data_IF_011859182694
#
_entry.id   IF_011859182694
#
_cell.length_a   1.000
_cell.length_b   1.000
_cell.length_c   1.000
_cell.angle_alpha   90.00
_cell.angle_beta   90.00
_cell.angle_gamma   90.00
#
_symmetry.space_group_name_H-M   'P 1'
#
loop_
_entity.id
_entity.type
_entity.pdbx_description
1 polymer ?
#
# COMPACT_ATOMS: atom_id res chain seq x y z
N UNK A 1 7.91 12.58 38.72
CA UNK A 1 7.18 11.05 37.82
C UNK A 1 6.41 10.13 39.20
N UNK A 2 5.14 9.79 38.82
CA UNK A 2 4.27 9.07 39.58
C UNK A 2 4.30 7.62 38.54
N UNK A 3 4.10 6.43 39.30
CA UNK A 3 4.61 5.16 39.17
C UNK A 3 2.92 4.68 38.00
N UNK A 4 2.50 4.48 37.26
CA UNK A 4 1.39 4.11 36.24
C UNK A 4 0.78 2.72 36.59
N UNK A 5 -0.21 2.57 37.30
CA UNK A 5 -1.10 1.88 37.71
C UNK A 5 -1.41 0.62 37.53
N UNK A 6 -0.15 0.01 37.72
CA UNK A 6 -0.22 -2.09 37.15
C UNK A 6 -1.84 -2.72 37.41
N UNK A 7 -2.48 -2.17 38.60
CA UNK A 7 -3.47 -2.63 38.98
C UNK A 7 -4.74 -2.60 37.82
N UNK A 8 -4.82 -1.73 36.94
CA UNK A 8 -5.61 -2.12 35.52
C UNK A 8 -5.80 -3.10 34.94
N UNK A 9 -4.44 -3.74 34.53
CA UNK A 9 -4.54 -4.90 33.86
C UNK A 9 -5.47 -5.68 33.75
N UNK A 10 -5.46 -6.43 35.80
CA UNK A 10 -5.66 -7.96 35.87
C UNK A 10 -7.29 -7.79 36.14
N UNK A 11 -7.92 -6.74 35.63
CA UNK A 11 -9.52 -6.42 36.04
C UNK A 11 -10.17 -7.48 34.61
N UNK A 12 -11.57 -8.58 35.28
CA UNK A 12 -12.06 -8.92 33.87
C UNK A 12 -12.54 -8.23 32.89
N UNK A 13 -12.41 -8.93 31.71
CA UNK A 13 -13.13 -8.12 30.41
C UNK A 13 -13.82 -8.93 29.31
N UNK A 14 -14.97 -8.25 29.45
CA UNK A 14 -16.17 -9.21 28.93
C UNK A 14 -15.94 -8.81 27.22
N UNK A 15 -15.80 -9.53 26.17
CA UNK A 15 -15.61 -9.34 24.52
C UNK A 15 -16.38 -9.43 24.14
N UNK A 16 -17.61 -8.82 23.35
CA UNK A 16 -19.19 -8.69 22.90
C UNK A 16 -18.13 -8.60 21.64
N UNK A 17 -18.65 -9.87 20.26
CA UNK A 17 -18.69 -10.01 19.16
C UNK A 17 -20.23 -9.97 18.32
N UNK A 18 -20.74 -8.43 17.56
CA UNK A 18 -21.65 -8.70 17.20
C UNK A 18 -21.07 -8.84 15.44
N UNK A 19 -22.37 -9.47 14.51
CA UNK A 19 -22.19 -9.50 12.84
C UNK A 19 -23.19 -8.32 12.19
N UNK A 20 -22.33 -7.98 11.34
CA UNK A 20 -23.21 -6.81 10.32
C UNK A 20 -23.11 -7.45 9.15
N UNK A 21 -24.24 -8.09 8.82
CA UNK A 21 -24.76 -8.80 7.42
C UNK A 21 -25.21 -8.13 6.32
N UNK A 22 -24.06 -7.94 5.61
CA UNK A 22 -24.66 -7.23 3.88
C UNK A 22 -25.11 -7.62 3.35
N UNK A 23 -26.42 -7.50 2.44
CA UNK A 23 -27.20 -8.29 1.31
C UNK A 23 -26.61 -7.64 0.29
N UNK A 24 -24.81 -7.74 -0.29
CA UNK A 24 -23.92 -7.06 -0.99
C UNK A 24 -24.26 -8.47 -1.77
N UNK A 25 -24.11 -8.50 -2.83
CA UNK A 25 -23.42 -9.68 -4.06
C UNK A 25 -21.63 -9.92 -3.76
N UNK A 26 -21.36 -10.63 -4.21
CA UNK A 26 -19.70 -11.26 -4.14
C UNK A 26 -18.74 -9.95 -4.92
N UNK A 27 -19.56 -9.73 -5.30
CA UNK A 27 -18.63 -8.29 -6.01
C UNK A 27 -19.37 -7.08 -6.02
N UNK A 28 -20.28 -6.82 -5.09
CA UNK A 28 -20.55 -5.37 -4.73
C UNK A 28 -20.01 -5.24 -3.78
N UNK A 29 -20.10 -3.57 -3.04
CA UNK A 29 -19.65 -2.85 -2.36
C UNK A 29 -20.67 -2.78 -1.29
N UNK A 30 -19.88 -2.74 -0.16
CA UNK A 30 -20.59 -2.55 1.54
C UNK A 30 -21.39 -1.55 1.38
N UNK A 31 -21.97 -0.98 1.16
CA UNK A 31 -23.23 0.06 1.90
C UNK A 31 -22.96 0.17 3.20
N UNK A 32 -22.35 0.87 3.85
CA UNK A 32 -22.42 1.26 4.94
C UNK A 32 -23.35 1.53 6.08
N UNK A 33 -24.44 2.43 4.97
CA UNK A 33 -25.76 2.67 6.19
C UNK A 33 -26.71 1.74 6.40
N UNK A 34 -26.89 0.86 5.61
CA UNK A 34 -27.72 -0.33 5.40
C UNK A 34 -28.24 -1.83 6.17
N UNK A 35 -26.77 -2.47 6.71
CA UNK A 35 -26.66 -3.35 6.92
C UNK A 35 -27.98 -3.84 8.21
N UNK A 36 -28.18 -5.81 7.72
CA UNK A 36 -29.04 -6.36 8.60
C UNK A 36 -27.95 -6.92 9.90
N UNK A 37 -28.53 -6.39 11.20
CA UNK A 37 -27.98 -6.81 12.44
C UNK A 37 -28.01 -7.48 12.95
N UNK A 38 -26.88 -9.02 13.21
CA UNK A 38 -27.07 -10.17 14.08
C UNK A 38 -26.39 -9.85 15.58
N UNK A 39 -26.65 -9.62 16.39
CA UNK A 39 -25.84 -9.46 17.39
C UNK A 39 -25.72 -10.93 18.42
N UNK A 40 -24.51 -10.94 18.73
CA UNK A 40 -23.99 -11.78 19.88
C UNK A 40 -22.92 -11.31 20.87
N UNK A 41 -22.91 -12.24 21.76
CA UNK A 41 -22.02 -11.72 23.02
C UNK A 41 -21.75 -13.22 23.98
N UNK A 42 -20.47 -12.63 24.18
CA UNK A 42 -19.45 -14.06 24.50
C UNK A 42 -18.80 -13.18 25.87
N UNK A 43 -19.37 -13.49 27.34
CA UNK A 43 -18.40 -13.41 28.88
C UNK A 43 -17.03 -14.28 28.42
N UNK A 44 -15.94 -13.69 28.13
CA UNK A 44 -14.52 -14.12 28.58
C UNK A 44 -14.37 -13.25 29.94
N UNK A 45 -13.23 -13.79 30.69
CA UNK A 45 -12.38 -13.77 31.73
C UNK A 45 -11.24 -14.14 32.10
N UNK A 46 -10.48 -13.62 32.87
CA UNK A 46 -9.67 -14.16 33.30
C UNK A 46 -9.86 -14.76 34.77
N UNK A 47 -9.50 -16.18 34.87
CA UNK A 47 -9.59 -16.96 35.80
C UNK A 47 -10.13 -16.12 37.45
N UNK A 48 -11.17 -17.07 37.11
CA UNK A 48 -11.27 -17.22 39.27
C UNK A 48 -10.67 -17.92 39.90
N UNK A 49 -9.70 -17.31 41.26
CA UNK A 49 -9.48 -18.41 42.05
C UNK A 49 -10.59 -18.64 42.88
N UNK A 50 -11.93 -19.80 42.88
CA UNK A 50 -12.52 -19.28 43.87
C UNK A 50 -12.68 -19.82 45.08
N UNK A 51 -12.49 -19.05 46.14
CA UNK A 51 -13.10 -19.72 47.59
C UNK A 51 -13.98 -20.25 47.50
N UNK A 52 -14.48 -21.06 47.81
CA UNK A 52 -15.82 -21.90 47.03
C UNK A 52 -17.16 -21.78 48.16
N UNK A 53 -18.16 -21.88 47.23
CA UNK A 53 -19.45 -22.15 47.44
C UNK A 53 -20.84 -22.16 46.14
N UNK A 54 -21.00 -23.29 45.83
CA UNK A 54 -22.32 -23.56 44.82
C UNK A 54 -23.16 -22.09 44.43
N UNK A 55 -24.04 -22.37 43.56
CA UNK A 55 -24.77 -23.65 42.54
C UNK A 55 -24.45 -23.25 41.32
N UNK A 56 -25.10 -23.92 40.27
CA UNK A 56 -25.07 -24.42 38.79
C UNK A 56 -25.25 -22.98 37.96
N UNK A 57 -24.22 -23.16 37.75
CA UNK A 57 -23.68 -22.27 36.77
C UNK A 57 -23.16 -23.29 35.21
N UNK A 58 -22.82 -23.00 34.00
CA UNK A 58 -21.89 -23.56 33.17
C UNK A 58 -20.20 -23.93 33.86
N UNK A 59 -19.80 -25.02 34.15
CA UNK A 59 -18.47 -25.28 34.46
C UNK A 59 -17.92 -24.37 34.52
N UNK A 60 -17.09 -23.36 35.14
CA UNK A 60 -15.48 -22.21 34.92
C UNK A 60 -14.26 -23.42 34.21
N UNK A 61 -14.62 -23.56 32.66
CA UNK A 61 -13.12 -23.71 32.17
C UNK A 61 -12.29 -22.84 32.40
N UNK A 62 -11.40 -23.18 32.15
CA UNK A 62 -10.30 -22.28 31.72
C UNK A 62 -9.86 -22.20 30.40
N UNK A 63 -10.84 -21.36 29.61
CA UNK A 63 -11.02 -21.00 28.39
C UNK A 63 -9.54 -19.87 28.10
N UNK A 64 -9.25 -20.65 27.35
CA UNK A 64 -7.41 -19.84 26.92
C UNK A 64 -7.62 -18.76 25.61
N UNK A 65 -8.72 -19.95 24.72
CA UNK A 65 -8.79 -19.20 23.18
C UNK A 65 -10.71 -19.90 23.27
N UNK A 66 -10.95 -18.72 22.51
CA UNK A 66 -12.84 -19.24 21.29
C UNK A 66 -12.48 -18.82 19.88
N UNK A 67 -12.92 -19.44 19.25
CA UNK A 67 -13.10 -19.23 17.96
C UNK A 67 -14.63 -19.02 17.78
N UNK A 68 -15.05 -17.62 16.95
CA UNK A 68 -16.44 -17.16 16.62
C UNK A 68 -16.71 -17.99 14.67
N UNK A 69 -17.55 -18.53 14.93
CA UNK A 69 -17.83 -19.51 13.87
C UNK A 69 -19.64 -18.93 13.74
N UNK A 70 -19.24 -18.31 12.19
CA UNK A 70 -20.50 -18.00 11.50
C UNK A 70 -21.17 -19.02 10.65
N UNK A 71 -22.86 -19.41 11.00
CA UNK A 71 -23.43 -20.41 10.51
C UNK A 71 -24.81 -19.69 10.38
N UNK A 72 -24.73 -19.73 9.13
CA UNK A 72 -26.06 -18.88 8.46
C UNK A 72 -26.26 -17.29 8.90
N UNK A 73 -27.05 -17.10 9.44
CA UNK A 73 -27.34 -15.86 10.00
C UNK A 73 -26.80 -15.81 12.01
N UNK A 74 -26.04 -16.81 12.10
CA UNK A 74 -25.96 -16.56 13.83
C UNK A 74 -24.87 -16.76 13.78
N UNK A 75 -24.00 -16.41 14.95
CA UNK A 75 -22.55 -16.80 15.46
C UNK A 75 -22.92 -17.69 16.43
N UNK A 76 -21.23 -18.21 16.88
CA UNK A 76 -21.39 -19.43 17.52
C UNK A 76 -19.79 -19.68 18.34
N UNK A 77 -19.79 -18.79 19.52
CA UNK A 77 -18.29 -19.21 20.42
C UNK A 77 -18.12 -20.54 20.61
N UNK A 78 -16.90 -21.25 19.96
CA UNK A 78 -16.88 -22.47 20.45
C UNK A 78 -15.20 -22.54 21.50
N UNK A 79 -15.32 -22.86 22.47
CA UNK A 79 -14.28 -23.12 22.85
C UNK A 79 -13.44 -24.68 22.90
N UNK A 80 -12.30 -25.15 22.78
CA UNK A 80 -11.44 -25.80 22.33
C UNK A 80 -11.72 -26.23 20.38
N UNK A 81 -10.18 -26.21 20.43
CA UNK A 81 -10.19 -26.69 19.21
C UNK A 81 -10.92 -27.99 18.64
N UNK A 82 -10.57 -29.31 19.25
CA UNK A 82 -11.82 -30.23 18.26
C UNK A 82 -12.99 -29.99 18.30
N UNK A 83 -13.74 -29.63 19.54
CA UNK A 83 -15.05 -28.89 19.12
C UNK A 83 -15.59 -28.23 17.54
N UNK A 84 -14.59 -27.16 17.46
CA UNK A 84 -14.18 -26.71 16.07
C UNK A 84 -14.34 -27.39 14.69
N UNK A 85 -13.52 -28.27 15.33
CA UNK A 85 -13.31 -29.46 14.16
C UNK A 85 -14.47 -30.44 13.80
N UNK A 86 -15.24 -30.85 14.74
CA UNK A 86 -16.32 -31.48 15.01
C UNK A 86 -17.50 -31.06 14.26
N UNK A 87 -17.68 -29.91 14.96
CA UNK A 87 -18.70 -28.62 14.43
C UNK A 87 -18.78 -28.52 12.99
N UNK A 88 -17.56 -28.44 12.22
CA UNK A 88 -17.27 -27.96 11.14
C UNK A 88 -17.63 -29.18 10.03
N UNK A 89 -17.52 -30.42 10.62
CA UNK A 89 -18.03 -31.34 9.40
C UNK A 89 -18.95 -31.47 9.87
N UNK A 90 -19.99 -31.39 10.78
CA UNK A 90 -21.23 -31.77 10.63
C UNK A 90 -21.65 -30.31 10.09
N UNK A 91 -21.59 -29.69 10.56
CA UNK A 91 -22.19 -27.96 9.47
C UNK A 91 -21.01 -27.44 8.57
N UNK A 92 -21.11 -27.95 7.22
CA UNK A 92 -20.41 -27.66 5.68
C UNK A 92 -20.39 -26.48 5.71
N UNK A 93 -21.22 -25.46 5.94
CA UNK A 93 -21.60 -24.32 5.90
C UNK A 93 -21.32 -23.24 7.01
N UNK A 94 -20.52 -23.62 8.01
CA UNK A 94 -19.66 -23.45 8.96
C UNK A 94 -18.54 -22.72 8.76
N UNK A 95 -18.76 -21.29 8.97
CA UNK A 95 -17.20 -20.45 8.63
C UNK A 95 -16.81 -19.45 10.03
N UNK A 96 -15.55 -20.34 10.25
CA UNK A 96 -14.22 -19.94 11.39
C UNK A 96 -14.01 -18.39 11.07
N UNK A 97 -14.74 -17.28 11.36
CA UNK A 97 -14.38 -15.74 11.29
C UNK A 97 -12.94 -15.36 11.97
N UNK A 98 -12.65 -15.54 13.53
CA UNK A 98 -11.36 -15.19 13.83
C UNK A 98 -11.37 -16.51 15.01
N UNK A 99 -10.23 -15.92 15.96
CA UNK A 99 -9.27 -16.94 16.94
C UNK A 99 -9.23 -15.80 17.93
N UNK A 100 -9.86 -16.21 18.93
CA UNK A 100 -9.99 -15.06 20.14
C UNK A 100 -8.72 -15.67 21.22
N UNK A 101 -7.80 -15.20 22.08
CA UNK A 101 -6.60 -15.97 22.57
C UNK A 101 -6.67 -14.93 23.52
N UNK A 102 -6.31 -15.56 24.77
CA UNK A 102 -6.42 -14.75 26.21
C UNK A 102 -4.96 -15.32 26.57
N UNK A 103 -3.91 -14.47 26.60
CA UNK A 103 -3.04 -14.78 27.47
C UNK A 103 -2.20 -13.50 28.32
N UNK A 104 -1.37 -14.00 29.42
CA UNK A 104 -0.44 -12.84 30.44
C UNK A 104 -0.07 -11.55 29.61
N UNK A 105 -0.17 -11.33 28.48
CA UNK A 105 0.25 -10.08 28.13
C UNK A 105 -0.84 -9.23 27.68
N UNK A 106 -2.53 -10.03 27.57
CA UNK A 106 -3.68 -9.34 27.31
C UNK A 106 -5.03 -10.43 26.23
N UNK A 107 -5.55 -9.69 25.93
CA UNK A 107 -6.45 -10.62 24.92
C UNK A 107 -5.85 -10.06 23.21
N UNK A 108 -6.02 -10.51 22.71
CA UNK A 108 -5.77 -10.46 20.99
C UNK A 108 -6.94 -11.73 20.07
N UNK A 109 -7.25 -10.63 19.16
CA UNK A 109 -8.30 -11.19 17.86
C UNK A 109 -6.87 -11.31 16.78
N UNK A 110 -7.22 -12.78 16.00
CA UNK A 110 -6.79 -13.48 15.46
C UNK A 110 -7.18 -13.95 13.92
N UNK A 111 -6.51 -14.12 12.67
CA UNK A 111 -7.34 -15.02 12.05
C UNK A 111 -7.14 -17.01 13.04
N UNK A 112 -8.28 -17.43 11.88
CA UNK A 112 -8.39 -18.62 12.73
C UNK A 112 -7.28 -19.57 11.83
N UNK A 113 -6.84 -20.26 13.06
CA UNK A 113 -6.00 -21.21 13.21
C UNK A 113 -6.66 -22.86 12.17
N UNK A 114 -7.68 -22.84 11.83
CA UNK A 114 -8.94 -23.83 11.17
C UNK A 114 -9.69 -22.97 10.13
N UNK A 115 -8.91 -23.61 9.11
CA UNK A 115 -9.92 -23.16 7.54
C UNK A 115 -11.20 -23.75 7.50
N UNK A 116 -12.48 -23.23 7.08
CA UNK A 116 -13.18 -24.23 6.55
C UNK A 116 -13.08 -25.34 5.64
N UNK A 117 -14.28 -26.34 5.25
CA UNK A 117 -14.36 -27.46 4.44
C UNK A 117 -13.91 -27.07 2.63
N UNK A 118 -13.77 -25.26 2.80
CA UNK A 118 -13.93 -25.19 1.23
C UNK A 118 -12.86 -24.43 0.57
N UNK A 119 -12.10 -24.66 1.39
CA UNK A 119 -10.80 -24.02 1.26
C UNK A 119 -10.73 -22.12 0.89
N UNK A 120 -12.05 -21.73 1.29
CA UNK A 120 -11.96 -20.17 0.81
C UNK A 120 -10.98 -19.36 1.40
N UNK A 121 -10.24 -18.67 1.23
CA UNK A 121 -9.88 -17.65 1.58
C UNK A 121 -10.20 -16.54 1.54
N UNK A 122 -10.20 -15.78 2.85
CA UNK A 122 -11.12 -14.22 2.57
C UNK A 122 -9.91 -12.90 2.82
N UNK A 123 -9.90 -12.53 2.88
CA UNK A 123 -9.65 -11.06 2.42
C UNK A 123 -9.80 -10.21 3.95
N UNK A 124 -8.67 -10.40 4.96
CA UNK A 124 -9.35 -9.51 5.32
C UNK A 124 -9.11 -8.45 5.92
N UNK A 125 -9.81 -7.28 6.10
CA UNK A 125 -9.52 -5.93 5.71
C UNK A 125 -10.18 -5.28 7.59
N UNK A 126 -9.48 -4.36 8.24
CA UNK A 126 -9.48 -3.48 9.41
C UNK A 126 -10.55 -2.37 8.57
N UNK A 127 -11.42 -2.07 9.23
CA UNK A 127 -12.87 -1.15 8.41
C UNK A 127 -12.10 -0.37 9.86
N UNK A 128 -12.20 1.11 9.25
CA UNK A 128 -12.36 1.80 9.93
C UNK A 128 -13.71 3.38 9.47
N UNK A 129 -14.89 3.17 8.76
CA UNK A 129 -15.68 3.56 8.66
C UNK A 129 -16.72 4.33 9.91
N UNK A 130 -16.74 5.92 9.51
CA UNK A 130 -17.44 6.21 10.67
C UNK A 130 -18.71 5.86 10.83
N UNK A 131 -19.67 5.62 9.52
CA UNK A 131 -21.24 5.46 10.03
C UNK A 131 -21.29 4.10 10.53
N UNK A 132 -19.98 2.91 10.06
CA UNK A 132 -20.29 1.65 11.04
C UNK A 132 -19.70 1.53 12.63
N UNK A 133 -18.70 2.66 13.19
CA UNK A 133 -18.43 3.11 14.50
C UNK A 133 -19.65 3.28 15.28
N UNK A 134 -20.60 3.97 14.13
CA UNK A 134 -21.74 4.81 15.23
C UNK A 134 -22.74 4.09 15.48
N UNK A 135 -22.90 3.09 14.49
CA UNK A 135 -23.91 2.27 14.57
C UNK A 135 -23.59 0.86 15.47
N UNK A 136 -22.55 0.45 15.41
CA UNK A 136 -22.05 -1.10 15.87
C UNK A 136 -21.84 -0.41 17.66
N UNK A 137 -20.75 0.47 17.79
CA UNK A 137 -20.92 0.65 19.09
C UNK A 137 -20.89 2.09 20.18
N UNK A 138 -21.83 2.95 18.82
CA UNK A 138 -22.54 4.32 19.36
C UNK A 138 -21.83 5.48 19.49
N UNK A 139 -22.25 6.34 19.94
CA UNK A 139 -21.69 7.67 19.30
C UNK A 139 -20.29 7.87 19.74
N UNK A 140 -20.24 7.28 21.15
CA UNK A 140 -18.69 7.89 21.83
C UNK A 140 -17.82 6.79 21.35
N UNK A 141 -18.29 5.78 21.02
CA UNK A 141 -16.97 5.32 20.47
C UNK A 141 -16.13 6.21 18.99
N UNK A 142 -17.59 6.18 17.78
CA UNK A 142 -16.76 7.10 16.95
C UNK A 142 -16.60 8.67 17.51
N UNK A 143 -16.58 9.32 18.26
CA UNK A 143 -16.28 10.24 18.86
C UNK A 143 -14.70 10.43 19.42
N UNK A 144 -14.97 8.77 19.51
CA UNK A 144 -13.52 9.05 19.98
C UNK A 144 -11.66 8.52 18.71
N UNK A 145 -12.53 8.65 17.94
CA UNK A 145 -12.42 8.37 16.16
C UNK A 145 -11.20 6.83 16.17
N UNK A 146 -11.57 6.25 15.08
CA UNK A 146 -10.71 5.31 14.68
C UNK A 146 -9.47 5.62 13.64
N UNK A 147 -9.11 6.83 14.20
CA UNK A 147 -7.72 7.27 13.01
C UNK A 147 -6.71 6.46 13.10
N UNK A 148 -6.34 5.71 12.48
CA UNK A 148 -5.46 4.29 12.26
C UNK A 148 -4.41 4.69 11.40
N UNK A 149 -3.43 4.49 12.28
CA UNK A 149 -2.12 4.88 12.48
C UNK A 149 -1.15 3.74 11.35
N UNK A 150 -0.68 4.21 9.63
CA UNK A 150 -0.50 3.64 8.76
C UNK A 150 1.41 3.32 8.70
N UNK A 151 1.49 2.16 8.05
CA UNK A 151 2.81 1.63 7.67
C UNK A 151 3.33 1.80 5.96
N UNK A 152 4.29 1.79 6.03
CA UNK A 152 4.52 1.25 4.65
C UNK A 152 4.54 -0.06 4.58
N UNK A 153 4.02 -0.62 3.30
CA UNK A 153 3.76 -1.90 2.80
C UNK A 153 1.78 -2.15 3.33
N UNK A 154 0.83 -0.93 3.72
CA UNK A 154 -0.23 -1.13 4.38
C UNK A 154 -1.26 -0.51 2.75
N UNK A 155 -2.41 -1.41 2.62
CA UNK A 155 -3.27 -0.92 1.57
C UNK A 155 -4.44 -0.44 1.88
N UNK A 156 -4.33 0.63 1.55
CA UNK A 156 -5.82 1.57 2.04
C UNK A 156 -6.61 1.16 0.81
N UNK A 157 -8.05 0.59 1.08
CA UNK A 157 -9.32 0.46 0.24
C UNK A 157 -10.15 1.40 0.32
N UNK A 158 -10.34 1.68 -0.84
CA UNK A 158 -11.66 2.91 -0.79
C UNK A 158 -12.50 2.80 -1.46
N UNK A 159 -13.97 2.35 -1.65
CA UNK A 159 -14.28 1.67 -2.62
C UNK A 159 -13.74 0.47 -3.22
N UNK A 160 -13.58 0.74 -4.48
CA UNK A 160 -12.86 0.20 -5.50
C UNK A 160 -11.12 0.34 -5.43
N UNK A 161 -11.11 1.56 -5.61
CA UNK A 161 -9.92 2.23 -5.63
C UNK A 161 -8.94 1.80 -3.85
N UNK A 162 -7.69 1.07 -4.80
CA UNK A 162 -6.72 0.61 -3.78
C UNK A 162 -5.47 1.64 -3.34
N UNK A 163 -4.76 2.18 -2.66
CA UNK A 163 -3.74 3.04 -1.93
C UNK A 163 -2.72 2.24 -1.40
N UNK A 164 -1.93 1.90 -2.10
CA UNK A 164 -0.68 1.02 -1.78
C UNK A 164 0.66 2.03 -0.68
N UNK A 165 1.11 2.22 0.47
CA UNK A 165 1.62 3.13 0.97
C UNK A 165 2.97 2.67 0.96
N UNK A 166 3.70 3.09 -0.29
CA UNK A 166 5.34 3.28 -0.83
C UNK A 166 6.20 3.70 0.11
N UNK A 167 5.80 4.63 0.31
CA UNK A 167 6.95 5.38 1.78
C UNK A 167 6.43 6.26 3.00
N UNK A 168 6.59 6.58 4.10
CA UNK A 168 6.53 7.52 4.66
C UNK A 168 7.76 8.16 5.71
N UNK A 169 8.28 9.47 4.70
CA UNK A 169 9.30 9.69 4.95
C UNK A 169 8.58 10.97 6.50
N UNK A 170 9.64 10.77 7.26
CA UNK A 170 9.12 11.33 9.14
C UNK A 170 10.44 12.48 9.41
N UNK A 171 11.43 12.57 8.42
CA UNK A 171 12.73 13.41 8.68
C UNK A 171 13.42 13.53 7.20
N UNK A 172 14.51 14.72 7.24
CA UNK A 172 14.49 14.77 5.68
C UNK A 172 15.95 14.20 5.60
N UNK A 173 16.00 13.02 5.81
CA UNK A 173 17.36 12.27 5.62
C UNK A 173 16.96 10.88 4.69
N UNK A 174 16.10 10.81 3.63
CA UNK A 174 15.50 9.99 3.34
C UNK A 174 14.85 10.20 2.04
N UNK A 175 16.36 9.82 1.26
CA UNK A 175 16.18 10.45 -0.32
C UNK A 175 14.76 9.99 -1.28
N UNK A 176 14.15 10.73 -1.98
CA UNK A 176 13.55 10.34 -2.98
C UNK A 176 14.11 9.30 -4.31
N UNK A 177 15.19 9.88 -4.23
CA UNK A 177 16.16 9.03 -5.88
C UNK A 177 15.50 7.53 -5.79
N UNK A 178 15.36 6.76 -4.43
CA UNK A 178 15.08 5.36 -4.75
C UNK A 178 13.80 4.79 -5.22
N UNK A 179 12.92 6.33 -5.26
CA UNK A 179 11.27 5.88 -5.75
C UNK A 179 12.00 5.60 -7.17
N UNK A 180 11.99 6.52 -8.06
CA UNK A 180 12.55 6.59 -9.66
C UNK A 180 13.06 4.76 -10.22
N UNK A 181 13.51 4.33 -9.21
CA UNK A 181 13.98 2.67 -9.58
C UNK A 181 12.93 2.04 -9.20
N UNK A 182 11.80 2.30 -8.16
CA UNK A 182 10.67 1.26 -7.95
C UNK A 182 9.65 1.31 -9.10
N UNK A 183 9.40 2.73 -10.06
CA UNK A 183 8.54 3.19 -10.39
C UNK A 183 9.24 2.22 -12.32
N UNK A 184 10.33 1.98 -12.27
CA UNK A 184 11.31 1.39 -13.25
C UNK A 184 11.33 -0.02 -13.03
N UNK A 185 11.31 -0.54 -12.39
CA UNK A 185 11.86 -2.00 -12.22
C UNK A 185 10.16 -2.83 -12.57
N UNK A 186 8.87 -2.25 -12.07
CA UNK A 186 8.06 -3.27 -11.97
C UNK A 186 7.55 -3.21 -13.67
N UNK A 187 8.04 -2.17 -14.42
CA UNK A 187 7.62 -2.25 -16.01
C UNK A 187 8.25 -3.40 -16.63
N UNK A 188 9.52 -4.40 -16.14
CA UNK A 188 10.02 -5.34 -16.85
C UNK A 188 9.51 -6.88 -16.66
N UNK A 189 8.12 -7.23 -15.82
CA UNK A 189 7.90 -8.42 -15.17
C UNK A 189 6.61 -8.70 -16.15
N UNK A 190 6.85 -8.48 -17.31
CA UNK A 190 5.82 -9.35 -18.59
C UNK A 190 6.70 -9.81 -20.10
N UNK A 191 6.99 -10.72 -19.78
CA UNK A 191 7.12 -11.24 -20.84
C UNK A 191 8.41 -12.46 -20.68
N UNK A 192 8.16 -14.30 -20.96
CA UNK A 192 8.94 -15.31 -21.27
C UNK A 192 9.24 -15.77 -19.83
N UNK A 193 9.65 -17.25 -20.47
CA UNK A 193 8.86 -18.23 -19.70
C UNK A 193 10.08 -19.38 -19.20
N UNK A 194 9.03 -20.86 -18.89
CA UNK A 194 9.49 -21.85 -17.70
C UNK A 194 10.89 -22.75 -18.25
N UNK A 195 11.44 -22.77 -17.30
CA UNK A 195 12.13 -23.85 -16.97
C UNK A 195 13.58 -23.75 -16.12
N UNK A 196 14.25 -24.54 -15.25
CA UNK A 196 13.57 -25.93 -14.58
C UNK A 196 14.79 -26.29 -13.72
N UNK A 197 14.96 -26.86 -12.80
CA UNK A 197 15.51 -28.15 -12.11
C UNK A 197 17.52 -27.31 -11.95
N UNK A 198 17.74 -26.99 -10.73
CA UNK A 198 18.91 -27.35 -10.06
C UNK A 198 20.09 -26.61 -10.53
N UNK A 199 21.70 -26.72 -9.62
CA UNK A 199 21.71 -27.55 -8.43
C UNK A 199 22.85 -26.28 -7.47
N UNK A 200 22.85 -27.11 -6.39
CA UNK A 200 23.62 -26.65 -4.99
C UNK A 200 25.21 -25.83 -5.33
N UNK A 201 25.74 -24.90 -3.47
CA UNK A 201 26.62 -24.67 -3.54
C UNK A 201 27.68 -23.92 -4.19
N UNK A 202 28.79 -23.13 -3.43
CA UNK A 202 28.98 -22.27 -2.32
C UNK A 202 29.89 -21.35 -2.26
N UNK A 203 29.83 -20.51 -1.29
CA UNK A 203 31.25 -19.16 -0.83
C UNK A 203 31.79 -18.84 -1.73
N UNK A 204 31.59 -17.21 -1.59
CA UNK A 204 32.37 -16.32 -0.81
C UNK A 204 34.44 -16.12 -1.43
N UNK A 205 34.93 -15.84 -2.40
CA UNK A 205 35.43 -14.52 -2.00
C UNK A 205 35.80 -13.26 -3.18
N UNK A 206 36.28 -12.21 -2.64
CA UNK A 206 36.84 -11.16 -3.91
C UNK A 206 38.58 -11.08 -3.63
N UNK A 207 38.94 -10.98 -4.59
CA UNK A 207 40.22 -10.95 -5.21
C UNK A 207 40.31 -9.83 -6.82
N UNK A 208 40.14 -9.11 -7.08
CA UNK A 208 41.55 -7.93 -6.98
C UNK A 208 42.53 -8.49 -7.50
N UNK A 209 42.86 -8.19 -8.89
CA UNK A 209 44.48 -7.79 -9.54
C UNK A 209 44.39 -6.75 -10.87
N UNK A 210 44.99 -5.80 -10.40
CA UNK A 210 45.17 -5.02 -11.94
C UNK A 210 46.32 -5.04 -12.44
N UNK A 211 46.56 -5.90 -14.06
CA UNK A 211 47.59 -4.80 -14.40
C UNK A 211 47.17 -4.90 -16.57
N UNK A 212 47.58 -3.25 -16.28
CA UNK A 212 48.21 -3.29 -17.90
C UNK A 212 48.02 -4.20 -18.76
N UNK A 213 47.86 -3.48 -20.15
CA UNK A 213 48.12 -4.44 -21.58
C UNK A 213 47.76 -4.39 -22.83
N UNK A 214 47.68 -2.44 -23.13
CA UNK A 214 46.92 -2.34 -24.27
C UNK A 214 48.09 -2.31 -25.02
N UNK A 215 48.42 -3.18 -26.49
CA UNK A 215 49.39 -2.43 -27.42
C UNK A 215 48.27 -3.50 -28.70
N UNK A 216 49.20 -2.64 -29.79
CA UNK A 216 48.18 -3.13 -31.11
C UNK A 216 49.59 -4.28 -31.92
N UNK A 217 48.92 -4.80 -32.55
CA UNK A 217 49.97 -5.92 -33.93
C UNK A 217 48.55 -6.04 -35.40
N UNK A 218 49.16 -6.01 -36.47
CA UNK A 218 48.60 -6.45 -37.56
C UNK A 218 49.38 -7.40 -38.61
N UNK A 219 48.56 -7.31 -39.27
CA UNK A 219 48.71 -8.35 -40.47
C UNK A 219 49.09 -9.97 -40.66
N UNK A 220 48.08 -11.02 -41.05
CA UNK A 220 48.69 -11.39 -42.07
C UNK A 220 47.52 -11.81 -43.52
N UNK A 221 47.21 -11.43 -44.47
CA UNK A 221 46.57 -12.15 -45.23
C UNK A 221 46.45 -13.38 -45.47
N UNK A 222 45.19 -13.92 -46.16
CA UNK A 222 44.68 -14.56 -47.65
C UNK A 222 43.70 -15.33 -47.60
N UNK A 223 42.70 -15.49 -48.78
CA UNK A 223 42.94 -15.74 -50.17
C UNK A 223 41.85 -15.27 -50.97
N UNK A 224 41.63 -15.06 -52.27
CA UNK A 224 40.93 -14.78 -53.72
C UNK A 224 39.44 -15.63 -53.48
N UNK A 225 38.68 -15.70 -54.15
CA UNK A 225 38.14 -14.80 -55.67
C UNK A 225 36.80 -14.42 -56.12
N UNK A 226 36.40 -13.87 -57.36
CA UNK A 226 36.75 -13.93 -58.61
C UNK A 226 35.64 -13.03 -59.13
N UNK A 227 35.60 -12.26 -60.35
CA UNK A 227 34.83 -11.39 -61.62
C UNK A 227 33.99 -10.66 -60.92
N UNK A 228 32.77 -10.28 -61.63
CA UNK A 228 33.62 -9.43 -62.78
C UNK A 228 32.25 -8.69 -63.72
N UNK A 229 32.79 -7.61 -64.44
CA UNK A 229 31.84 -6.38 -65.21
C UNK A 229 32.56 -5.32 -65.45
N UNK A 230 31.98 -4.70 -66.48
CA UNK A 230 33.51 -3.56 -67.00
C UNK A 230 32.03 -2.48 -68.20
N UNK A 231 31.67 -1.51 -68.28
CA UNK A 231 31.81 -0.35 -68.56
C UNK A 231 32.24 0.90 -68.05
N UNK A 232 33.40 1.35 -68.75
CA UNK A 232 34.22 2.56 -69.11
C UNK A 232 33.83 4.19 -69.82
N UNK A 233 34.10 5.16 -69.35
CA UNK A 233 33.97 6.18 -69.90
C UNK A 233 34.70 7.19 -69.35
N UNK A 234 35.65 7.95 -70.45
CA UNK A 234 36.60 8.53 -70.23
C UNK A 234 36.70 10.28 -70.60
N UNK A 235 36.21 11.13 -69.27
CA UNK A 235 36.20 12.04 -70.18
C UNK A 235 37.35 13.41 -68.69
N UNK A 236 38.42 13.66 -68.94
CA UNK A 236 39.20 15.13 -68.64
C UNK A 236 38.67 15.55 -66.62
N UNK A 237 40.01 16.06 -66.39
CA UNK A 237 40.29 16.33 -65.46
C UNK A 237 39.51 18.09 -65.17
N UNK A 238 38.64 18.84 -63.95
CA UNK A 238 38.77 20.16 -63.80
C UNK A 238 38.32 20.33 -62.36
N UNK A 239 39.60 21.15 -61.93
CA UNK A 239 39.45 21.76 -60.17
C UNK A 239 38.10 21.97 -60.03
N UNK A 240 37.82 20.87 -58.92
CA UNK A 240 37.15 21.62 -57.60
C UNK A 240 37.34 20.74 -57.01
N UNK A 241 37.76 21.05 -55.34
CA UNK A 241 37.18 20.84 -53.86
C UNK A 241 37.75 18.78 -53.23
N UNK A 242 38.50 19.11 -52.02
CA UNK A 242 37.92 18.64 -50.86
C UNK A 242 38.52 18.79 -49.50
N UNK A 243 38.48 19.53 -48.93
CA UNK A 243 39.41 19.44 -47.54
C UNK A 243 38.44 18.27 -46.87
N UNK A 244 39.03 17.04 -46.71
CA UNK A 244 38.21 16.03 -45.87
C UNK A 244 38.69 16.61 -44.17
N UNK A 245 37.82 17.58 -43.85
CA UNK A 245 37.50 17.81 -42.55
C UNK A 245 36.24 16.59 -42.22
N UNK A 246 37.21 15.64 -41.13
CA UNK A 246 36.36 14.80 -40.51
C UNK A 246 35.44 15.28 -39.75
N UNK A 247 34.26 16.01 -39.99
CA UNK A 247 33.45 16.69 -39.48
C UNK A 247 32.59 15.73 -38.62
N UNK A 248 32.56 15.30 -37.38
CA UNK A 248 31.48 14.80 -36.50
C UNK A 248 30.17 15.80 -36.47
N UNK A 249 29.17 15.30 -37.02
CA UNK A 249 27.96 16.54 -37.18
C UNK A 249 27.92 17.51 -35.77
N UNK A 250 27.75 18.64 -35.51
CA UNK A 250 27.88 18.98 -34.40
C UNK A 250 26.33 17.94 -33.56
N UNK A 251 26.68 18.29 -32.44
CA UNK A 251 25.33 17.52 -30.97
C UNK A 251 24.76 18.82 -30.95
N UNK A 252 23.44 18.29 -31.28
CA UNK A 252 22.74 19.93 -30.71
C UNK A 252 21.42 19.18 -30.03
N UNK A 253 21.06 20.16 -29.00
CA UNK A 253 19.81 19.57 -28.74
C UNK A 253 18.79 19.94 -28.94
N UNK A 254 17.80 18.38 -28.85
CA UNK A 254 16.50 18.48 -30.05
C UNK A 254 15.24 19.19 -29.38
N UNK A 255 16.04 20.27 -28.13
CA UNK A 255 14.48 21.14 -27.16
C UNK A 255 14.58 22.50 -27.46
N UNK A 256 15.75 22.94 -27.71
CA UNK A 256 16.40 24.15 -27.61
C UNK A 256 17.23 24.48 -29.36
N UNK A 257 17.87 23.59 -29.78
CA UNK A 257 18.47 23.45 -30.99
C UNK A 257 19.51 24.18 -31.22
N UNK A 258 20.09 24.22 -30.05
CA UNK A 258 21.46 24.97 -29.36
C UNK A 258 22.51 23.77 -29.01
N UNK A 259 23.72 24.19 -29.03
CA UNK A 259 24.94 22.93 -29.06
C UNK A 259 25.44 22.93 -27.33
N UNK A 260 26.56 21.76 -27.52
CA UNK A 260 27.29 21.48 -26.00
C UNK A 260 27.44 23.04 -25.20
N UNK A 261 27.46 24.50 -26.07
CA UNK A 261 27.62 25.63 -25.10
C UNK A 261 26.66 25.65 -24.31
N UNK A 262 25.51 25.60 -24.15
CA UNK A 262 24.59 26.25 -23.28
C UNK A 262 24.29 25.05 -22.67
N UNK A 263 25.07 23.72 -21.90
CA UNK A 263 25.46 22.76 -21.51
C UNK A 263 25.69 21.97 -21.95
N UNK A 264 25.60 21.06 -20.66
CA UNK A 264 25.89 19.08 -21.20
C UNK A 264 24.90 18.72 -21.37
N UNK A 265 24.98 18.23 -22.93
CA UNK A 265 24.10 17.14 -23.60
C UNK A 265 24.47 16.05 -23.22
N UNK A 266 23.23 15.00 -22.57
CA UNK A 266 22.36 13.73 -22.50
C UNK A 266 22.28 13.23 -23.32
N UNK A 267 22.02 11.77 -23.74
CA UNK A 267 21.15 10.64 -24.27
C UNK A 267 20.34 9.86 -23.56
N UNK A 268 19.09 10.59 -22.67
CA UNK A 268 18.06 9.79 -21.75
C UNK A 268 17.48 8.76 -22.40
N UNK A 269 17.45 8.09 -23.79
CA UNK A 269 16.28 6.87 -24.20
C UNK A 269 16.92 6.93 -25.36
N UNK A 270 16.45 5.72 -25.93
CA UNK A 270 16.86 5.10 -26.81
C UNK A 270 16.37 5.61 -28.45
N UNK A 271 16.62 7.06 -28.60
CA UNK A 271 16.11 7.84 -30.09
C UNK A 271 17.65 7.42 -30.62
N UNK A 272 17.22 7.71 -32.12
CA UNK A 272 18.61 7.91 -32.74
C UNK A 272 18.67 9.35 -33.59
N UNK A 273 20.06 9.06 -34.26
CA UNK A 273 19.97 10.37 -35.41
C UNK A 273 20.52 11.67 -33.71
N UNK A 274 20.05 12.94 -34.73
CA UNK A 274 20.34 14.15 -33.75
C UNK A 274 19.25 14.33 -32.78
N UNK A 275 18.66 13.47 -32.69
CA UNK A 275 16.79 13.41 -31.71
C UNK A 275 17.20 12.84 -30.73
N UNK A 276 18.25 12.02 -30.63
CA UNK A 276 19.05 11.37 -29.39
C UNK A 276 19.39 12.25 -28.25
N UNK A 277 20.03 13.61 -28.63
CA UNK A 277 20.43 14.52 -27.75
C UNK A 277 20.11 15.60 -26.89
N UNK A 278 19.75 15.98 -25.72
CA UNK A 278 19.14 16.83 -25.03
C UNK A 278 20.07 17.40 -24.41
N UNK A 279 19.74 18.81 -23.89
CA UNK A 279 20.71 19.65 -22.62
C UNK A 279 19.67 18.93 -21.28
N UNK A 280 20.59 18.00 -20.30
CA UNK A 280 19.71 18.11 -19.21
C UNK A 280 19.15 19.44 -18.70
N UNK A 281 19.30 20.68 -18.42
CA UNK A 281 18.20 21.12 -17.92
C UNK A 281 17.47 21.59 -19.05
N UNK A 282 17.20 21.43 -20.05
CA UNK A 282 16.24 21.45 -21.11
C UNK A 282 15.22 20.35 -21.09
N UNK A 283 15.72 19.25 -20.59
CA UNK A 283 14.74 17.88 -20.44
C UNK A 283 14.34 17.83 -19.16
N UNK A 284 14.78 18.29 -17.89
CA UNK A 284 14.33 18.84 -17.00
C UNK A 284 13.05 19.64 -16.23
N UNK A 285 13.50 20.75 -17.54
CA UNK A 285 11.79 21.79 -17.65
C UNK A 285 11.30 21.07 -18.09
N UNK A 286 11.16 20.55 -19.27
CA UNK A 286 10.01 19.95 -19.99
C UNK A 286 9.37 19.20 -19.16
N UNK A 287 10.16 17.94 -18.37
CA UNK A 287 9.36 16.60 -17.97
C UNK A 287 8.78 17.56 -16.61
N UNK A 288 9.67 18.54 -15.48
CA UNK A 288 8.77 19.16 -14.34
C UNK A 288 7.53 20.02 -15.12
N UNK A 289 7.77 20.46 -15.93
CA UNK A 289 6.22 21.31 -16.69
C UNK A 289 5.33 20.20 -17.09
N UNK A 290 5.11 18.68 -17.48
CA UNK A 290 4.00 17.79 -17.54
C UNK A 290 3.73 17.14 -15.98
N UNK A 291 4.63 17.24 -14.59
CA UNK A 291 4.60 16.84 -13.64
C UNK A 291 3.59 17.81 -12.55
N UNK A 292 3.38 19.41 -13.04
CA UNK A 292 2.56 20.12 -12.30
C UNK A 292 2.79 20.35 -10.49
N UNK A 293 4.63 20.50 -10.10
CA UNK A 293 4.99 20.05 -9.10
C UNK A 293 4.99 21.28 -8.15
N UNK A 294 4.74 22.50 -8.86
CA UNK A 294 5.12 23.88 -8.40
C UNK A 294 3.54 24.70 -8.91
N UNK A 295 3.39 25.55 -8.57
CA UNK A 295 2.06 26.68 -8.44
C UNK A 295 2.58 27.93 -9.54
N UNK A 296 2.05 28.61 -9.84
CA UNK A 296 1.97 29.73 -10.72
C UNK A 296 3.02 30.81 -10.09
N UNK A 297 3.21 30.82 -8.60
CA UNK A 297 4.05 31.80 -7.48
C UNK A 297 5.40 30.78 -7.59
N UNK A 298 5.84 29.90 -8.64
CA UNK A 298 7.00 29.12 -8.62
C UNK A 298 7.07 27.77 -7.40
N UNK A 299 5.88 27.80 -6.42
CA UNK A 299 6.14 27.37 -5.11
C UNK A 299 6.02 25.55 -4.77
N UNK A 300 6.30 24.62 -4.55
CA UNK A 300 5.61 23.43 -4.41
C UNK A 300 4.57 23.20 -3.41
N UNK A 301 3.61 22.72 -4.73
CA UNK A 301 1.83 21.99 -4.00
C UNK A 301 2.44 21.40 -3.39
N UNK A 302 1.95 20.96 -2.54
CA UNK A 302 1.21 20.50 -0.92
C UNK A 302 0.79 18.81 -2.08
N UNK A 303 0.57 18.24 -2.95
CA UNK A 303 0.23 16.93 -3.15
C UNK A 303 0.29 17.35 -5.08
N UNK A 304 1.10 16.50 -5.25
CA UNK A 304 1.40 16.27 -6.47
C UNK A 304 0.96 14.44 -7.13
N UNK A 305 0.92 14.22 -8.38
CA UNK A 305 1.40 13.10 -9.09
C UNK A 305 2.30 12.72 -10.16
N UNK A 306 3.35 11.67 -9.76
CA UNK A 306 4.78 11.49 -10.40
C UNK A 306 4.19 10.24 -11.40
N UNK A 307 3.52 10.31 -12.54
CA UNK A 307 3.60 9.81 -13.83
C UNK A 307 4.52 9.10 -14.51
N UNK A 308 4.92 7.23 -14.40
CA UNK A 308 5.95 7.02 -15.27
C UNK A 308 6.59 7.93 -16.38
N UNK A 309 7.91 8.89 -16.13
CA UNK A 309 8.26 9.26 -17.24
C UNK A 309 9.02 8.92 -18.28
N UNK A 310 8.28 8.82 -19.80
CA UNK A 310 8.30 8.25 -20.94
C UNK A 310 8.81 9.32 -21.69
N UNK A 311 9.82 8.93 -22.53
CA UNK A 311 10.37 9.84 -23.86
C UNK A 311 9.17 9.50 -24.92
N UNK A 312 8.83 11.36 -25.13
CA UNK A 312 7.62 10.91 -26.22
C UNK A 312 7.83 10.68 -27.72
N UNK A 313 8.97 10.36 -27.73
CA UNK A 313 9.27 10.08 -29.57
C UNK A 313 9.39 8.55 -29.35
N UNK A 314 9.86 7.73 -28.73
CA UNK A 314 10.12 6.77 -28.51
C UNK A 314 9.51 5.75 -27.22
N UNK A 315 9.01 6.18 -26.45
CA UNK A 315 8.02 5.59 -25.20
C UNK A 315 8.66 4.62 -23.92
N UNK A 316 10.07 4.56 -24.61
CA UNK A 316 11.14 4.13 -23.24
C UNK A 316 11.26 5.59 -21.83
N UNK A 317 11.01 4.47 -20.76
CA UNK A 317 11.11 5.21 -19.33
C UNK A 317 12.85 6.29 -19.81
N UNK A 318 12.56 7.38 -19.46
CA UNK A 318 13.93 7.96 -19.03
C UNK A 318 14.34 7.06 -17.59
N UNK A 319 15.74 7.12 -17.40
CA UNK A 319 16.52 6.89 -16.33
C UNK A 319 16.39 7.51 -15.29
N UNK A 320 16.59 6.87 -14.30
CA UNK A 320 17.03 7.51 -12.63
C UNK A 320 17.96 8.74 -12.71
N UNK A 321 18.58 7.76 -13.04
CA UNK A 321 20.07 8.94 -13.46
C UNK A 321 20.84 8.60 -14.77
N UNK A 322 21.64 9.59 -15.29
CA UNK A 322 21.98 10.03 -16.52
C UNK A 322 24.04 10.21 -15.90
N UNK A 323 24.89 9.73 -16.84
CA UNK A 323 26.16 10.48 -16.62
C UNK A 323 26.15 11.55 -17.57
N UNK A 324 27.11 12.55 -16.94
CA UNK A 324 27.57 13.87 -17.06
C UNK A 324 28.94 14.21 -17.10
N UNK A 325 30.00 13.90 -18.04
CA UNK A 325 30.71 14.56 -18.29
C UNK A 325 31.86 13.14 -16.57
N UNK A 326 31.25 11.84 -16.97
CA UNK A 326 32.01 10.75 -15.96
C UNK A 326 31.34 11.29 -14.73
N UNK A 327 30.11 11.32 -14.35
CA UNK A 327 29.54 11.92 -13.08
C UNK A 327 27.98 11.61 -13.37
N UNK A 328 27.64 10.39 -12.39
CA UNK A 328 26.19 10.14 -12.29
C UNK A 328 25.21 10.74 -11.48
N UNK A 329 24.53 11.65 -12.33
CA UNK A 329 23.67 13.16 -12.08
C UNK A 329 22.58 12.14 -11.90
N UNK A 330 21.35 12.27 -10.81
CA UNK A 330 20.14 12.61 -11.01
C UNK A 330 19.64 13.18 -12.62
N UNK A 331 18.86 12.08 -12.75
CA UNK A 331 18.27 12.82 -14.16
C UNK A 331 17.24 14.01 -14.42
N UNK A 332 16.05 14.11 -13.14
CA UNK A 332 15.08 14.66 -13.04
C UNK A 332 15.15 15.73 -12.23
N UNK A 333 16.20 16.15 -11.37
CA UNK A 333 16.20 17.27 -10.13
C UNK A 333 15.21 17.56 -9.53
N UNK A 334 14.24 16.13 -9.43
CA UNK A 334 12.56 16.77 -8.46
C UNK A 334 12.84 17.29 -7.04
N UNK A 335 12.63 18.25 -6.75
CA UNK A 335 13.02 18.61 -5.16
C UNK A 335 12.21 17.72 -4.45
N UNK A 336 12.93 17.24 -3.61
CA UNK A 336 11.89 16.31 -1.92
C UNK A 336 11.19 17.49 -1.29
N UNK A 337 9.69 16.67 -1.38
CA UNK A 337 9.17 17.83 -0.40
C UNK A 337 9.58 17.65 0.91
N UNK A 338 8.83 18.96 1.67
CA UNK A 338 9.07 19.14 3.14
C UNK A 338 9.00 18.20 4.05
N UNK A 339 9.78 17.35 4.30
CA UNK A 339 8.72 15.94 5.68
C UNK A 339 7.98 16.63 7.09
N UNK A 340 6.60 15.74 7.19
CA UNK A 340 6.40 14.74 6.60
C UNK A 340 5.51 14.84 5.73
N UNK A 341 5.82 13.89 5.04
CA UNK A 341 5.77 13.59 3.22
C UNK A 341 5.52 11.87 3.24
N UNK A 342 4.22 11.41 2.72
CA UNK A 342 3.99 10.38 2.37
C UNK A 342 3.89 10.39 0.77
N UNK A 343 4.11 8.72 0.15
CA UNK A 343 4.10 8.09 -0.97
C UNK A 343 3.55 7.13 -1.15
N UNK A 344 1.96 7.11 -1.93
CA UNK A 344 1.24 6.31 -2.47
C UNK A 344 0.86 5.77 -3.64
N UNK A 345 0.56 4.84 -3.81
CA UNK A 345 0.76 4.11 -5.24
C UNK A 345 -1.22 3.80 -5.37
N UNK A 346 -1.55 4.20 -6.37
CA UNK A 346 -2.77 3.39 -7.32
C UNK A 346 -2.78 2.07 -7.84
N UNK A 347 -3.15 1.18 -6.87
CA UNK A 347 -3.06 -0.31 -7.80
C UNK A 347 -4.15 -0.69 -8.89
N UNK A 348 -4.84 -0.15 -8.62
CA UNK A 348 -6.15 -0.46 -9.42
C UNK A 348 -6.61 0.88 -10.23
N UNK A 349 -5.30 1.57 -10.91
CA UNK A 349 -6.06 2.52 -12.19
C UNK A 349 -5.51 2.74 -13.52
N UNK A 350 -5.94 2.98 -14.47
CA UNK A 350 -5.26 2.80 -15.71
C UNK A 350 -4.40 4.08 -15.98
N UNK A 351 -3.35 4.78 -14.99
CA UNK A 351 -2.97 5.45 -14.86
C UNK A 351 -1.86 4.73 -13.55
N UNK A 352 -0.46 4.94 -13.99
CA UNK A 352 0.49 4.19 -13.20
C UNK A 352 1.36 5.79 -13.38
N UNK A 353 1.68 5.90 -11.83
CA UNK A 353 2.26 6.47 -10.83
C UNK A 353 2.35 6.76 -9.54
N UNK A 354 2.89 7.74 -8.94
CA UNK A 354 2.95 8.03 -7.60
C UNK A 354 2.14 9.63 -6.86
N UNK A 355 1.52 9.34 -6.46
CA UNK A 355 0.88 10.33 -5.21
C UNK A 355 1.84 10.87 -4.15
N UNK A 356 2.49 11.86 -4.06
CA UNK A 356 3.11 12.60 -3.44
C UNK A 356 2.38 13.55 -2.87
N UNK A 357 2.35 13.61 -0.83
CA UNK A 357 1.96 14.11 -0.07
C UNK A 357 2.43 14.46 0.86
N UNK A 358 2.47 15.95 0.83
CA UNK A 358 3.22 16.74 2.01
C UNK A 358 2.14 17.03 3.40
N UNK A 359 2.53 16.37 4.36
CA UNK A 359 1.81 17.04 5.05
C UNK A 359 2.03 17.98 6.36
N UNK A 360 3.52 18.63 5.95
CA UNK A 360 4.23 19.86 6.66
C UNK A 360 3.60 20.97 7.47
N UNK A 361 2.58 21.14 6.10
CA UNK A 361 1.71 22.40 6.92
C UNK A 361 0.61 22.05 6.86
N UNK A 362 -0.30 21.09 6.61
CA UNK A 362 -1.29 20.93 6.57
C UNK A 362 -2.08 19.32 6.55
N UNK A 363 -3.10 18.61 7.06
CA UNK A 363 -3.77 17.69 7.05
C UNK A 363 -3.87 17.81 5.06
N UNK A 364 -3.69 16.26 4.87
CA UNK A 364 -4.29 16.32 2.87
C UNK A 364 -5.25 15.39 2.75
N UNK A 365 -6.42 15.74 2.17
CA UNK A 365 -7.54 15.25 1.72
C UNK A 365 -7.59 14.15 0.93
N UNK A 366 -8.30 12.90 0.97
CA UNK A 366 -8.66 11.90 -0.72
C UNK A 366 -9.94 11.61 -0.67
N UNK A 367 -10.12 11.88 -1.87
CA UNK A 367 -11.66 11.52 -2.68
C UNK A 367 -11.85 12.01 -4.13
N UNK A 368 -12.81 11.81 -4.65
CA UNK A 368 -12.64 12.00 -6.17
C UNK A 368 -12.96 13.10 -6.23
N UNK A 369 -13.19 14.31 -5.66
CA UNK A 369 -13.51 15.93 -5.92
C UNK A 369 -11.85 16.06 -6.55
N UNK A 370 -12.47 17.34 -7.16
CA UNK A 370 -10.90 17.85 -7.60
C UNK A 370 -10.45 18.71 -6.85
N UNK A 371 -11.56 19.17 -5.69
CA UNK A 371 -10.81 19.82 -4.79
C UNK A 371 -9.61 19.14 -3.42
N UNK A 372 -9.59 17.55 -3.47
CA UNK A 372 -9.22 16.67 -2.89
C UNK A 372 -7.60 16.87 -3.25
N UNK A 373 -6.83 16.30 -2.25
CA UNK A 373 -5.34 16.71 -2.36
C UNK A 373 -4.60 15.81 -3.32
N UNK A 374 -5.15 14.17 -2.70
CA UNK A 374 -5.33 13.03 -3.70
C UNK A 374 -6.64 12.98 -4.24
N UNK A 375 -6.52 12.99 -5.59
CA UNK A 375 -7.51 12.62 -6.57
C UNK A 375 -7.66 11.16 -6.93
N UNK A 376 -8.85 10.36 -6.33
CA UNK A 376 -9.17 9.17 -7.00
C UNK A 376 -10.39 8.88 -7.78
N UNK A 377 -10.09 9.02 -8.86
CA UNK A 377 -11.33 9.10 -9.94
C UNK A 377 -12.61 8.23 -9.89
N UNK A 378 -12.65 6.91 -9.29
CA UNK A 378 -13.92 5.95 -9.48
C UNK A 378 -14.81 6.40 -8.66
N UNK A 379 -15.88 6.26 -8.88
CA UNK A 379 -16.93 6.55 -8.52
C UNK A 379 -17.65 6.08 -7.06
N UNK A 380 -17.25 4.93 -6.83
CA UNK A 380 -17.24 4.66 -5.47
C UNK A 380 -16.38 5.45 -4.31
N UNK A 381 -15.60 6.34 -5.01
CA UNK A 381 -14.87 7.07 -3.83
C UNK A 381 -15.56 8.52 -2.99
N UNK A 382 -15.97 8.83 -2.35
CA UNK A 382 -16.48 9.65 -1.77
C UNK A 382 -15.85 11.22 -2.13
N UNK A 383 -16.70 11.94 -2.12
CA UNK A 383 -16.01 13.17 -3.07
C UNK A 383 -15.15 13.70 -1.74
N UNK A 384 -15.26 13.85 -0.84
CA UNK A 384 -13.85 13.98 0.33
C UNK A 384 -14.43 12.70 1.11
N UNK A 385 -13.44 11.63 0.84
CA UNK A 385 -13.55 10.04 1.29
C UNK A 385 -12.62 10.18 2.99
N UNK A 386 -11.79 10.54 2.92
CA UNK A 386 -10.50 10.02 4.02
C UNK A 386 -9.90 11.45 3.59
N UNK A 387 -9.28 11.60 5.03
CA UNK A 387 -8.44 12.48 5.36
C UNK A 387 -7.09 11.83 6.36
N UNK A 388 -5.31 11.83 5.42
CA UNK A 388 -4.36 11.67 6.05
C UNK A 388 -3.66 12.99 6.73
N UNK A 389 -3.20 12.66 7.87
CA UNK A 389 -2.64 13.32 8.84
C UNK A 389 -1.67 13.04 9.32
N UNK A 390 -0.74 14.17 10.18
CA UNK A 390 0.81 13.59 10.89
C UNK A 390 0.68 14.00 12.18
N UNK A 391 0.44 13.01 13.30
CA UNK A 391 -0.12 13.17 14.67
C UNK A 391 1.17 12.01 15.39
N UNK A 392 1.45 12.67 16.57
CA UNK A 392 2.06 12.22 18.15
C UNK A 392 3.63 11.06 16.69
N UNK A 393 3.94 11.94 16.19
CA UNK A 393 4.88 11.34 14.95
C UNK A 393 4.84 9.80 14.38
N UNK A 394 3.22 9.82 14.02
CA UNK A 394 2.95 8.75 13.03
C UNK A 394 1.63 9.42 12.35
N UNK A 395 1.76 8.90 10.49
CA UNK A 395 1.11 9.14 9.37
C UNK A 395 -0.06 8.58 9.75
N UNK A 396 -1.46 9.11 9.67
CA UNK A 396 -2.87 8.96 10.77
C UNK A 396 -3.80 8.99 9.28
N UNK A 397 -4.68 7.96 9.18
CA UNK A 397 -5.70 7.75 8.27
C UNK A 397 -7.14 8.33 8.80
N UNK A 398 -8.22 9.22 8.66
CA UNK A 398 -9.38 8.98 9.32
C UNK A 398 -10.32 9.37 8.01
N UNK A 399 -11.70 8.51 7.99
CA UNK A 399 -12.68 8.12 7.12
C UNK A 399 -13.75 9.69 7.51
N UNK A 400 -13.71 10.13 6.59
CA UNK A 400 -15.11 11.21 6.75
C UNK A 400 -16.24 11.11 6.47
N UNK A 401 -17.10 10.22 6.87
CA UNK A 401 -18.15 9.63 6.64
C UNK A 401 -18.32 8.87 5.37
N UNK A 402 -17.59 8.36 4.83
CA UNK A 402 -17.97 8.18 3.50
C UNK A 402 -18.57 6.95 3.64
N UNK A 403 -19.61 6.44 2.01
CA UNK A 403 -20.73 5.61 1.89
C UNK A 403 -19.95 3.73 2.13
N UNK A 404 -18.64 3.58 1.10
CA UNK A 404 -18.24 2.02 1.02
C UNK A 404 -17.22 2.13 1.39
N UNK A 405 -16.94 2.95 3.02
CA UNK A 405 -15.91 2.84 4.00
C UNK A 405 -14.32 3.36 3.36
N UNK A 406 -13.55 3.74 4.55
CA UNK A 406 -12.13 3.26 4.29
C UNK A 406 -12.16 1.91 5.02
N UNK A 407 -11.09 0.80 4.35
CA UNK A 407 -10.53 -0.09 5.37
C UNK A 407 -8.82 -0.37 4.47
N UNK A 408 -8.62 -1.23 5.75
CA UNK A 408 -7.08 -1.46 5.56
C UNK A 408 -6.72 -3.28 5.67
N UNK A 409 -6.55 -3.28 3.96
CA UNK A 409 -5.90 -5.17 4.10
C UNK A 409 -5.19 -5.46 5.15
N UNK A 410 -5.49 -6.22 6.19
CA UNK A 410 -4.29 -7.31 6.78
C UNK A 410 -3.89 -8.64 6.46
N UNK A 411 -3.94 -8.78 5.91
CA UNK A 411 -3.54 -10.44 5.25
C UNK A 411 -4.32 -11.61 5.52
N UNK A 412 -3.85 -12.57 5.21
CA UNK A 412 -4.92 -14.06 5.41
C UNK A 412 -4.38 -13.96 6.78
N UNK A 413 -3.30 -13.70 7.53
CA UNK A 413 -2.61 -13.80 8.92
C UNK A 413 -2.25 -12.17 9.78
N UNK A 414 -2.90 -12.20 10.74
CA UNK A 414 -2.90 -10.99 11.17
C UNK A 414 -3.24 -11.01 12.77
N UNK A 415 -2.38 -10.41 13.56
CA UNK A 415 -3.35 -10.17 15.23
C UNK A 415 -3.14 -8.99 15.88
N UNK A 416 -4.44 -8.79 16.38
CA UNK A 416 -5.14 -7.21 16.96
C UNK A 416 -5.24 -7.41 18.75
N UNK A 417 -4.70 -7.16 19.28
CA UNK A 417 -4.95 -6.09 21.01
C UNK A 417 -6.15 -6.13 20.78
N UNK A 418 -7.26 -6.56 21.76
CA UNK A 418 -8.10 -6.30 22.15
C UNK A 418 -8.15 -5.10 23.38
N UNK A 419 -8.81 -3.93 23.33
CA UNK A 419 -7.98 -3.04 24.21
C UNK A 419 -9.63 -2.19 24.76
N UNK A 420 -9.73 -2.11 25.84
CA UNK A 420 -10.91 -1.15 26.23
C UNK A 420 -10.96 -0.20 26.07
N UNK A 421 -12.07 0.40 25.64
CA UNK A 421 -13.14 1.43 25.12
C UNK A 421 -12.40 1.88 23.59
N UNK A 422 -11.41 0.96 22.95
CA UNK A 422 -11.54 0.88 21.14
C UNK A 422 -11.58 -0.73 20.82
N UNK A 423 -12.81 -0.10 20.16
CA UNK A 423 -13.56 -1.39 19.57
C UNK A 423 -12.68 -1.74 18.03
N UNK A 424 -12.82 -2.57 17.78
CA UNK A 424 -12.18 -3.41 16.58
C UNK A 424 -13.63 -3.86 15.39
N UNK A 425 -13.33 -3.20 14.03
CA UNK A 425 -14.29 -3.60 12.97
C UNK A 425 -13.21 -4.39 11.84
N UNK A 426 -14.08 -5.44 11.48
CA UNK A 426 -13.17 -6.41 10.61
C UNK A 426 -13.96 -6.83 9.53
N UNK A 427 -14.08 -6.49 8.11
CA UNK A 427 -14.17 -7.53 7.04
C UNK A 427 -14.12 -8.23 6.74
N UNK A 428 -14.99 -9.23 6.33
CA UNK A 428 -14.37 -10.91 6.14
C UNK A 428 -15.52 -10.97 4.79
N UNK A 429 -15.21 -11.15 3.59
CA UNK A 429 -15.76 -11.12 2.45
C UNK A 429 -16.61 -9.87 2.25
N UNK A 430 -18.32 -9.97 2.50
CA UNK A 430 -19.30 -9.38 2.49
C UNK A 430 -19.62 -8.93 3.92
N UNK A 431 -19.27 -9.36 4.95
CA UNK A 431 -19.65 -9.45 6.71
C UNK A 431 -18.55 -8.70 7.57
N UNK A 432 -19.19 -7.85 8.27
CA UNK A 432 -18.36 -7.24 8.95
C UNK A 432 -18.61 -7.65 10.83
N UNK A 433 -17.34 -7.97 10.98
CA UNK A 433 -17.00 -8.88 12.76
C UNK A 433 -17.33 -7.27 13.72
N UNK A 434 -17.39 -6.92 14.60
CA UNK A 434 -17.44 -6.20 15.31
C UNK A 434 -16.86 -6.52 16.88
N UNK A 435 -16.00 -6.39 17.19
CA UNK A 435 -15.57 -6.69 18.95
C UNK A 435 -15.65 -5.53 19.49
N UNK A 436 -15.53 -5.73 21.04
CA UNK A 436 -15.22 -4.71 21.79
C UNK A 436 -15.02 -5.55 22.85
N UNK A 437 -14.25 -4.48 23.90
CA UNK A 437 -13.92 -4.74 25.39
C UNK A 437 -14.46 -4.38 25.90
N UNK A 438 -15.27 -4.64 27.58
CA UNK A 438 -16.40 -3.87 28.49
C UNK A 438 -15.57 -4.27 29.29
N UNK A 439 -15.77 -3.32 30.52
CA UNK A 439 -15.82 -3.82 32.07
C UNK A 439 -16.98 -3.98 32.58
N UNK A 440 -16.59 -5.38 33.40
CA UNK A 440 -18.04 -5.44 33.67
C UNK A 440 -19.09 -4.90 34.84
N UNK A 441 -19.45 -3.81 34.75
CA UNK A 441 -19.71 -2.69 35.60
C UNK A 441 -20.14 -1.29 34.38
N UNK A 442 -21.62 -1.79 33.35
CA UNK A 442 -22.15 -0.74 33.08
C UNK A 442 -22.54 0.85 33.65
N UNK A 443 -21.95 1.79 33.22
CA UNK A 443 -22.72 2.44 34.38
C UNK A 443 -23.52 3.14 33.27
N UNK A 444 -24.88 3.57 34.13
CA UNK A 444 -25.97 4.19 33.58
C UNK A 444 -25.97 4.60 32.25
N UNK A 445 -25.53 5.94 32.27
CA UNK A 445 -24.91 6.26 31.45
C UNK A 445 -24.29 6.10 29.49
N UNK A 446 -23.75 4.71 30.02
CA UNK A 446 -23.80 3.69 28.88
C UNK A 446 -25.23 3.19 28.32
N UNK A 447 -26.26 3.44 28.64
CA UNK A 447 -27.29 2.89 28.50
C UNK A 447 -27.89 3.82 27.30
N UNK A 448 -27.74 5.47 27.68
CA UNK A 448 -28.29 6.42 27.40
C UNK A 448 -27.97 6.76 25.67
N UNK A 449 -27.31 6.09 24.85
CA UNK A 449 -26.15 6.19 23.91
C UNK A 449 -26.79 5.09 22.91
N UNK A 450 -27.52 3.99 23.35
CA UNK A 450 -27.71 3.05 22.49
C UNK A 450 -28.96 3.09 21.88
N UNK A 451 -29.03 3.09 20.01
CA UNK A 451 -30.25 2.42 19.28
C UNK A 451 -30.90 1.11 19.71
N UNK A 452 -31.74 0.93 20.32
CA UNK A 452 -32.36 0.04 20.90
C UNK A 452 -33.07 -1.09 20.25
N UNK A 453 -31.79 -2.16 20.05
CA UNK A 453 -32.56 -3.27 18.69
C UNK A 453 -33.47 -4.34 19.86
N UNK A 454 -34.40 -4.25 19.53
CA UNK A 454 -35.57 -5.28 20.21
C UNK A 454 -35.42 -6.86 20.66
N UNK A 455 -34.35 -6.93 19.21
CA UNK A 455 -33.30 -8.54 19.01
C UNK A 455 -31.94 -8.46 19.55
N UNK A 456 -31.54 -7.21 20.07
CA UNK A 456 -30.41 -7.69 21.19
C UNK A 456 -30.43 -8.75 22.65
N UNK A 457 -30.07 -10.04 22.27
CA UNK A 457 -29.95 -10.65 22.90
C UNK A 457 -29.18 -10.74 24.65
N UNK A 458 -29.05 -10.09 25.32
CA UNK A 458 -28.00 -10.12 26.30
C UNK A 458 -27.99 -11.37 26.90
N UNK A 459 -27.35 -12.40 26.93
CA UNK A 459 -26.80 -13.39 27.40
C UNK A 459 -26.15 -12.76 28.54
N UNK A 460 -26.82 -12.05 29.68
CA UNK A 460 -25.43 -12.17 31.52
C UNK A 460 -25.94 -13.33 31.60
N UNK A 461 -24.29 -13.78 32.08
CA UNK A 461 -24.07 -14.93 32.78
C UNK A 461 -23.33 -14.23 34.33
#
# INVERSE_FOLDING_TARGET
MEPLNVSVKNKPVEVIAKILMYQAGPNDLIDFESPTISEYAILLGPVQYDDASTTSGIAGGNIKEVYIVQNGRKLHGIAERQTLVDYIERYRLAMPLVKITWSNKGCYVSSPDITGPQELTYDYHRVINTHLYRRAFGCRAAARRVAHAIKEGDRIGMGRATLLVRHLARKPSNSLSHIHSLMSSEAQMTNGPSAAENDEHVDDKCAVNNTDGCLCGDSTVSTVNDRDSDVGVQVTPSTAGCLQRSGSEPKICRICLEDEQSGPLVVPCKCNGSMKYVHLACVRTWVQGRLKIKDEEGKPHITYFLQNLKCELCSVPYPSYVDVESVWTDFLGIEEPAPPYAVLEPENSSHTGLHIASIAKQPVTIGRSSESGIVLQDISVSRCHAILQYCDGQFVIEDKCSKFGTVLYMGDNFTIPVERDHPIAIKIGTDVLCIEARSSRASLSALCCFAYNPNSVRVIV
#
